data_IF_262234021996
#
_entry.id   IF_262234021996
#
_cell.length_a   1.000
_cell.length_b   1.000
_cell.length_c   1.000
_cell.angle_alpha   90.00
_cell.angle_beta   90.00
_cell.angle_gamma   90.00
#
_symmetry.space_group_name_H-M   'P 1'
#
loop_
_entity.id
_entity.type
_entity.pdbx_description
1 polymer ?
#
# COMPACT_ATOMS: atom_id res chain seq x y z
N UNK A 1 7.78 -2.47 5.40
CA UNK A 1 6.20 -2.38 4.97
C UNK A 1 6.24 -1.56 3.88
N UNK A 2 6.63 -0.48 3.97
CA UNK A 2 6.91 1.02 2.64
C UNK A 2 7.71 0.35 1.69
N UNK A 3 8.43 -0.18 1.40
CA UNK A 3 9.24 -0.87 0.55
C UNK A 3 8.28 -1.88 -0.31
N UNK A 4 7.92 -2.61 0.18
CA UNK A 4 7.08 -3.50 -0.23
C UNK A 4 6.04 -2.94 -0.73
N UNK A 5 4.79 -1.96 -0.34
CA UNK A 5 4.14 -1.13 -1.47
C UNK A 5 4.59 -0.24 -1.99
N UNK A 6 5.91 0.58 -1.97
CA UNK A 6 6.81 1.17 -3.03
C UNK A 6 7.31 0.07 -4.21
N UNK A 7 7.55 -1.25 -3.94
CA UNK A 7 7.69 -2.15 -5.02
C UNK A 7 6.63 -2.48 -5.89
N UNK A 8 5.46 -2.51 -5.43
CA UNK A 8 3.98 -2.97 -5.97
C UNK A 8 3.65 -1.24 -7.04
N UNK A 9 3.98 -0.32 -6.37
CA UNK A 9 3.88 0.96 -7.17
C UNK A 9 4.05 1.23 -8.25
N UNK A 10 5.52 0.87 -8.37
CA UNK A 10 6.48 0.96 -8.98
C UNK A 10 6.39 0.35 -10.26
N UNK A 11 6.23 -1.05 -9.86
CA UNK A 11 5.65 -2.01 -10.35
C UNK A 11 4.73 -2.15 -11.62
N UNK A 12 3.51 -0.70 -11.15
CA UNK A 12 2.71 -0.35 -12.02
C UNK A 12 1.65 -1.89 -11.33
N UNK A 13 1.77 -2.79 -10.59
CA UNK A 13 0.68 -3.47 -10.61
C UNK A 13 1.38 -5.24 -11.36
N UNK A 14 2.14 -4.90 -11.97
CA UNK A 14 2.49 -5.85 -12.99
C UNK A 14 3.32 -7.06 -12.53
N UNK A 15 4.37 -6.79 -11.72
CA UNK A 15 4.96 -7.80 -10.71
C UNK A 15 5.04 -7.70 -8.91
N UNK A 16 4.70 -8.80 -8.58
CA UNK A 16 5.09 -8.75 -7.37
C UNK A 16 6.38 -9.31 -7.36
N UNK A 17 6.87 -9.18 -6.17
CA UNK A 17 8.28 -9.85 -5.81
C UNK A 17 8.17 -11.20 -5.98
N UNK A 18 9.41 -11.94 -6.64
CA UNK A 18 9.22 -13.72 -6.72
C UNK A 18 9.35 -13.84 -5.68
N UNK A 19 8.97 -15.49 -5.26
CA UNK A 19 7.71 -16.25 -5.73
C UNK A 19 6.24 -15.53 -5.61
N UNK A 20 5.92 -14.72 -4.93
CA UNK A 20 4.46 -14.37 -4.87
C UNK A 20 4.01 -14.25 -6.55
N UNK A 21 4.66 -13.33 -7.54
CA UNK A 21 4.21 -13.35 -8.92
C UNK A 21 3.87 -14.82 -9.28
N UNK A 22 4.35 -15.69 -9.04
CA UNK A 22 4.30 -16.82 -9.78
C UNK A 22 2.78 -17.32 -9.03
N UNK A 23 2.24 -17.12 -7.87
CA UNK A 23 0.69 -17.37 -7.61
C UNK A 23 0.19 -16.30 -7.37
N UNK A 24 0.18 -15.13 -8.92
CA UNK A 24 -0.71 -14.58 -9.49
C UNK A 24 -1.69 -15.14 -10.92
N UNK A 25 -2.82 -15.67 -10.75
CA UNK A 25 -3.98 -15.69 -11.65
C UNK A 25 -3.74 -14.66 -12.80
N UNK A 26 -3.48 -13.54 -12.69
CA UNK A 26 -3.87 -11.88 -13.29
C UNK A 26 -2.89 -11.23 -12.21
N UNK A 27 -2.50 -9.77 -13.25
CA UNK A 27 -1.56 -8.33 -12.71
C UNK A 27 -2.83 -8.12 -11.90
N UNK A 28 -2.14 -7.44 -10.74
CA UNK A 28 -2.58 -7.05 -9.58
C UNK A 28 -3.89 -5.18 -10.29
N UNK A 29 -4.97 -5.95 -9.90
CA UNK A 29 -6.05 -4.99 -10.10
C UNK A 29 -5.57 -3.51 -9.52
N UNK A 30 -5.83 -2.52 -10.30
CA UNK A 30 -5.50 -1.19 -10.24
C UNK A 30 -5.78 -0.45 -8.86
N UNK A 31 -7.26 -0.97 -8.01
CA UNK A 31 -7.47 -0.75 -6.99
C UNK A 31 -6.65 -0.86 -5.10
N UNK A 32 -5.87 -2.10 -5.75
CA UNK A 32 -4.93 -2.70 -4.87
C UNK A 32 -3.67 -1.74 -5.07
N UNK A 33 -2.95 -1.60 -6.20
CA UNK A 33 -2.31 -0.21 -6.72
C UNK A 33 -2.21 1.18 -5.70
N UNK A 34 -3.23 1.30 -5.60
CA UNK A 34 -4.02 2.57 -5.40
C UNK A 34 -4.01 2.54 -3.30
N UNK A 35 -4.29 1.00 -3.18
CA UNK A 35 -4.07 1.27 -1.63
C UNK A 35 -2.41 1.37 -1.31
N UNK A 36 -2.09 0.46 -2.31
CA UNK A 36 -0.03 0.58 -2.06
C UNK A 36 0.20 1.98 -1.99
N UNK A 37 -0.11 2.55 -3.06
CA UNK A 37 -0.18 4.54 -3.06
C UNK A 37 -0.24 4.90 -1.86
N UNK A 38 -1.39 4.72 -1.48
CA UNK A 38 -2.08 5.63 -0.10
C UNK A 38 -1.23 5.14 1.26
N UNK A 39 -1.04 4.18 1.12
CA UNK A 39 -0.50 3.40 2.54
C UNK A 39 1.30 3.87 2.27
N UNK A 40 1.87 3.85 0.77
CA UNK A 40 3.19 4.64 1.39
C UNK A 40 2.80 6.40 1.63
N UNK A 41 2.08 6.82 1.10
CA UNK A 41 1.81 8.41 1.03
C UNK A 41 1.44 8.53 2.51
N UNK A 42 0.84 7.69 3.80
CA UNK A 42 0.31 8.34 4.84
C UNK A 42 1.71 7.53 5.71
N UNK A 43 2.62 6.38 5.09
CA UNK A 43 3.63 6.32 5.68
C UNK A 43 4.55 7.28 6.12
N UNK A 44 4.51 8.09 4.65
CA UNK A 44 5.74 8.85 4.10
C UNK A 44 5.50 10.23 5.42
N UNK A 45 3.92 10.62 5.17
CA UNK A 45 3.39 11.66 6.26
C UNK A 45 3.36 11.22 8.06
N UNK A 46 3.50 10.27 8.25
CA UNK A 46 3.70 9.66 9.61
C UNK A 46 5.21 10.05 10.03
N UNK A 47 6.01 9.80 8.98
CA UNK A 47 7.32 9.63 9.38
C UNK A 47 7.46 10.91 9.76
N UNK A 48 7.36 12.36 8.51
CA UNK A 48 7.31 13.69 8.84
C UNK A 48 6.80 14.13 9.88
N UNK A 49 6.07 13.66 9.69
CA UNK A 49 5.03 14.56 11.17
C UNK A 49 5.84 13.95 12.54
N UNK A 50 6.46 13.01 12.62
CA UNK A 50 7.33 12.28 13.99
C UNK A 50 8.45 12.94 13.89
N UNK A 51 9.17 12.67 12.76
CA UNK A 51 10.67 13.23 12.75
C UNK A 51 10.99 14.78 12.03
N UNK A 52 10.18 15.58 11.16
CA UNK A 52 10.32 16.77 10.64
C UNK A 52 9.67 17.96 11.28
N UNK A 53 10.64 18.34 12.50
CA UNK A 53 10.25 19.94 13.33
C UNK A 53 9.97 20.55 12.67
N UNK A 54 10.50 20.97 11.28
CA UNK A 54 10.07 22.08 10.07
C UNK A 54 8.91 21.64 9.53
N UNK A 55 8.22 20.76 9.72
CA UNK A 55 7.36 20.61 8.64
C UNK A 55 5.32 21.09 9.69
N UNK A 56 4.94 21.68 9.19
CA UNK A 56 3.50 21.94 9.80
C UNK A 56 2.27 21.31 9.05
N UNK A 57 1.90 20.36 10.06
CA UNK A 57 0.67 19.69 9.25
C UNK A 57 -0.49 20.62 9.51
N UNK A 58 -1.31 21.32 8.46
CA UNK A 58 -2.67 22.25 8.66
C UNK A 58 -3.36 21.27 8.21
N UNK A 59 -4.81 21.65 9.21
CA UNK A 59 -5.80 20.64 9.07
C UNK A 59 -6.49 20.35 7.58
N UNK A 60 -6.34 21.21 7.35
CA UNK A 60 -6.49 20.59 5.15
C UNK A 60 -5.57 19.40 5.01
N UNK A 61 -4.47 19.63 5.26
CA UNK A 61 -3.42 18.63 5.22
C UNK A 61 -4.06 17.48 5.87
N UNK A 62 -4.28 17.08 7.08
CA UNK A 62 -4.74 16.54 7.85
C UNK A 62 -6.03 15.61 7.32
N UNK A 63 -7.07 16.66 6.58
CA UNK A 63 -8.26 16.10 5.96
C UNK A 63 -7.63 15.40 5.06
N UNK A 64 -6.99 15.93 3.66
CA UNK A 64 -6.51 14.95 2.84
C UNK A 64 -5.87 13.73 3.57
N UNK A 65 -5.05 13.44 3.88
CA UNK A 65 -4.50 12.05 4.40
C UNK A 65 -6.12 11.59 5.24
N UNK A 66 -6.83 11.79 5.87
CA UNK A 66 -7.52 10.73 6.13
C UNK A 66 -8.91 10.46 5.34
N UNK A 67 -8.93 11.37 3.88
CA UNK A 67 -9.64 11.22 3.26
C UNK A 67 -9.16 9.96 1.85
N UNK A 68 -7.83 10.31 2.23
CA UNK A 68 -6.61 9.03 0.97
C UNK A 68 -6.87 7.69 2.42
N UNK A 69 -6.90 7.99 3.41
CA UNK A 69 -6.63 6.98 4.14
C UNK A 69 -8.50 5.72 3.90
N UNK A 70 -9.36 6.56 3.95
CA UNK A 70 -11.12 6.13 4.05
C UNK A 70 -10.88 5.19 2.56
N UNK A 71 -10.56 6.65 1.18
CA UNK A 71 -10.26 6.27 -0.01
C UNK A 71 -9.60 4.55 0.02
N UNK A 72 -8.17 4.47 0.53
CA UNK A 72 -8.16 3.43 0.40
C UNK A 72 -8.86 2.08 0.71
N UNK A 73 -9.19 2.01 2.24
CA UNK A 73 -10.07 1.23 2.89
C UNK A 73 -11.13 0.43 2.22
N UNK A 74 -12.10 1.66 1.25
CA UNK A 74 -13.01 1.12 0.66
C UNK A 74 -12.70 0.85 -0.51
N UNK A 75 -11.35 1.20 -1.40
CA UNK A 75 -10.80 0.65 -2.83
C UNK A 75 -10.24 -1.61 -2.17
N UNK A 76 -10.11 -1.36 -0.94
CA UNK A 76 -9.64 -2.57 -0.61
C UNK A 76 -10.75 -3.72 -0.51
N UNK A 77 -11.77 -2.94 0.03
CA UNK A 77 -12.99 -3.49 0.37
C UNK A 77 -13.85 -4.13 -0.61
N UNK A 78 -13.82 -3.67 -1.73
CA UNK A 78 -14.41 -3.31 -3.27
C UNK A 78 -13.83 -5.06 -3.82
N UNK A 79 -12.50 -4.99 -3.27
CA UNK A 79 -12.18 -6.29 -4.28
C UNK A 79 -12.36 -7.57 -3.09
N UNK A 80 -12.86 -8.44 -4.15
CA UNK A 80 -13.20 -9.95 -3.12
C UNK A 80 -12.13 -10.79 -2.21
N UNK A 81 -13.13 -11.02 -1.24
CA UNK A 81 -11.68 -11.99 -0.27
C UNK A 81 -11.27 -13.10 -0.56
N UNK A 82 -11.71 -13.99 -1.56
CA UNK A 82 -11.85 -14.91 -2.29
C UNK A 82 -10.76 -14.46 -3.76
N UNK A 83 -9.93 -13.43 -4.06
CA UNK A 83 -9.19 -12.91 -4.77
C UNK A 83 -7.76 -13.33 -4.23
N UNK A 84 -7.05 -14.11 -5.01
CA UNK A 84 -5.26 -14.15 -4.83
C UNK A 84 -4.52 -13.61 -4.58
N UNK A 85 -4.36 -11.93 -5.18
CA UNK A 85 -3.81 -11.40 -5.72
C UNK A 85 -4.26 -10.52 -3.56
N UNK A 86 -5.24 -10.12 -3.05
CA UNK A 86 -6.00 -9.60 -1.87
C UNK A 86 -5.00 -10.48 -0.93
N UNK A 87 -5.28 -11.65 -1.11
CA UNK A 87 -4.58 -12.39 0.19
C UNK A 87 -2.88 -12.42 0.08
N UNK A 88 -2.57 -12.17 -1.44
CA UNK A 88 -0.89 -11.67 -1.47
C UNK A 88 -0.59 -10.74 -1.19
N UNK A 89 -1.71 -9.95 -1.32
CA UNK A 89 -1.23 -8.43 -1.18
C UNK A 89 -0.98 -8.64 0.58
N UNK A 90 -2.22 -9.18 1.38
CA UNK A 90 -1.94 -9.05 3.15
C UNK A 90 -0.79 -10.14 3.34
N UNK A 91 -0.67 -11.27 2.62
CA UNK A 91 0.47 -11.43 3.34
C UNK A 91 1.80 -11.10 3.15
N UNK A 92 2.22 -10.11 2.09
CA UNK A 92 3.22 -9.40 1.42
C UNK A 92 3.11 -8.61 3.06
N UNK A 93 2.09 -7.61 3.06
CA UNK A 93 1.99 -6.72 4.17
C UNK A 93 2.57 -7.70 5.80
N UNK A 94 1.87 -8.60 5.81
CA UNK A 94 2.20 -9.57 7.33
C UNK A 94 3.46 -9.93 7.87
N UNK A 95 4.16 -9.97 6.22
CA UNK A 95 5.41 -11.08 6.31
C UNK A 95 6.39 -10.33 5.86
N UNK A 96 6.16 -8.82 6.00
CA UNK A 96 7.44 -8.18 4.84
C UNK A 96 8.94 -7.95 5.32
N UNK A 97 8.68 -8.24 6.43
CA UNK A 97 10.44 -8.44 7.34
C UNK A 97 11.25 -9.54 6.81
N UNK A 98 9.95 -10.84 6.52
CA UNK A 98 10.68 -12.16 5.93
C UNK A 98 11.00 -12.09 4.32
N UNK A 99 10.03 -11.15 3.37
CA UNK A 99 10.47 -10.85 2.03
C UNK A 99 10.75 -9.85 1.46
N UNK A 100 11.86 -9.55 2.55
CA UNK A 100 13.09 -8.40 2.21
C UNK A 100 14.51 -9.56 2.23
N UNK A 101 14.48 -10.43 2.77
CA UNK A 101 15.58 -11.67 2.81
C UNK A 101 16.07 -12.40 1.70
#
# INVERSE_FOLDING_TARGET
MKDFCQTIVNSDGKKLPVPANDLLDRPLSPALVDVANAFVQLQQARHEADYDLSRRIARDDAQELLDAADQAFHSLRSIDKKASQRRLFLLGLMFHQRWNR
#
